data_IF_475910331458
#
_entry.id   IF_475910331458
#
_cell.length_a   1.000
_cell.length_b   1.000
_cell.length_c   1.000
_cell.angle_alpha   90.00
_cell.angle_beta   90.00
_cell.angle_gamma   90.00
#
_symmetry.space_group_name_H-M   'P 1'
#
loop_
_entity.id
_entity.type
_entity.pdbx_description
1 polymer ?
#
# COMPACT_ATOMS: atom_id res chain seq x y z
N UNK A 1 17.18 11.41 23.07
CA UNK A 1 16.53 11.54 21.59
C UNK A 1 16.01 10.23 21.19
N UNK A 2 15.01 10.02 21.16
CA UNK A 2 14.27 8.78 20.35
C UNK A 2 14.10 8.98 18.54
N UNK A 3 14.52 7.80 18.00
CA UNK A 3 14.66 8.20 16.53
C UNK A 3 12.75 8.10 16.26
N UNK A 4 12.34 9.45 14.69
CA UNK A 4 11.25 9.21 15.05
C UNK A 4 10.50 7.81 14.00
N UNK A 5 9.37 7.67 14.76
CA UNK A 5 8.82 5.98 14.56
C UNK A 5 9.02 6.34 12.97
N UNK A 6 8.77 4.61 12.72
CA UNK A 6 8.83 4.41 11.11
C UNK A 6 7.11 4.78 10.58
N UNK A 7 7.03 5.72 9.15
CA UNK A 7 6.18 6.00 8.77
C UNK A 7 5.51 4.79 7.81
N UNK A 8 4.25 4.47 8.05
CA UNK A 8 3.89 2.98 7.65
C UNK A 8 2.31 4.00 6.52
N UNK A 9 2.85 3.55 5.29
CA UNK A 9 1.41 3.98 4.35
C UNK A 9 0.76 2.77 4.20
N UNK A 10 -0.56 2.80 4.39
CA UNK A 10 -1.64 1.86 3.98
C UNK A 10 -2.58 1.84 2.82
N UNK A 11 -2.29 1.18 1.74
CA UNK A 11 -3.41 1.07 0.10
C UNK A 11 -3.94 0.22 0.36
N UNK A 12 -5.45 0.46 0.71
CA UNK A 12 -6.26 -0.85 0.36
C UNK A 12 -7.45 -0.67 -1.18
N UNK A 13 -7.88 -1.63 -1.45
CA UNK A 13 -8.17 -2.16 -2.51
C UNK A 13 -8.45 -3.62 -2.86
N UNK A 14 -9.64 -4.08 -3.52
CA UNK A 14 -9.59 -5.44 -4.14
C UNK A 14 -8.60 -5.78 -5.39
N UNK A 15 -7.51 -4.89 -6.27
CA UNK A 15 -7.16 -5.37 -6.72
C UNK A 15 -7.46 -6.75 -7.74
N UNK A 16 -8.69 -6.47 -8.49
CA UNK A 16 -8.93 -7.60 -9.04
C UNK A 16 -9.60 -6.99 -10.65
N UNK A 17 -8.80 -6.60 -11.54
CA UNK A 17 -7.20 -7.20 -11.47
C UNK A 17 -6.32 -6.25 -10.67
N UNK A 18 -5.45 -6.43 -10.78
CA UNK A 18 -3.79 -5.47 -10.21
C UNK A 18 -3.68 -5.05 -12.26
N UNK A 19 -3.17 -3.21 -11.61
CA UNK A 19 -2.78 -2.23 -12.94
C UNK A 19 -1.69 -2.00 -12.47
N UNK A 20 -0.99 -1.39 -14.17
CA UNK A 20 0.32 -0.79 -14.13
C UNK A 20 0.02 0.30 -13.03
N UNK A 21 -1.13 0.91 -12.83
CA UNK A 21 -1.76 2.09 -12.35
C UNK A 21 -1.41 1.78 -10.72
N UNK A 22 -1.51 0.54 -10.00
CA UNK A 22 -1.53 0.43 -8.53
C UNK A 22 0.15 0.41 -8.40
N UNK A 23 0.96 -0.32 -8.94
CA UNK A 23 1.74 -0.44 -9.37
C UNK A 23 3.06 1.07 -9.24
N UNK A 24 2.45 1.94 -9.76
CA UNK A 24 3.26 3.01 -10.06
C UNK A 24 2.68 3.77 -8.56
N UNK A 25 1.11 3.86 -8.14
CA UNK A 25 0.81 4.22 -7.00
C UNK A 25 2.25 3.62 -5.57
N UNK A 26 2.24 2.46 -5.56
CA UNK A 26 3.04 1.08 -4.93
C UNK A 26 4.12 2.26 -4.33
N UNK A 27 5.09 2.35 -5.98
CA UNK A 27 6.43 2.78 -6.32
C UNK A 27 6.55 4.51 -5.58
N UNK A 28 5.33 5.12 -5.86
CA UNK A 28 5.37 6.91 -5.36
C UNK A 28 5.42 6.67 -3.98
N UNK A 29 4.66 5.19 -3.00
CA UNK A 29 4.31 5.60 -1.67
C UNK A 29 5.84 5.08 -0.69
N UNK A 30 6.47 4.60 -1.33
CA UNK A 30 8.12 4.31 -1.39
C UNK A 30 8.93 5.65 -0.87
N UNK A 31 8.87 6.84 -1.62
CA UNK A 31 9.22 7.83 -1.33
C UNK A 31 9.01 8.35 -0.31
N UNK A 32 7.69 7.96 0.31
CA UNK A 32 7.83 9.30 1.73
C UNK A 32 7.26 8.45 3.04
N UNK A 33 7.15 7.20 2.36
CA UNK A 33 6.98 5.92 3.84
C UNK A 33 7.96 5.13 3.59
N UNK A 34 8.31 4.64 4.98
CA UNK A 34 9.10 3.66 5.36
C UNK A 34 8.90 2.15 4.67
N UNK A 35 7.68 2.13 5.06
CA UNK A 35 6.60 0.89 4.50
C UNK A 35 5.20 1.21 3.91
N UNK A 36 5.10 0.23 3.29
CA UNK A 36 3.70 0.34 2.42
C UNK A 36 3.48 -1.18 2.79
N UNK A 37 2.10 -0.97 3.28
CA UNK A 37 1.28 -2.32 3.32
C UNK A 37 0.42 -2.05 2.37
N UNK A 38 0.09 -2.75 1.49
CA UNK A 38 -1.26 -3.23 0.43
C UNK A 38 -1.98 -3.83 0.86
N UNK A 39 -3.63 -3.66 1.30
CA UNK A 39 -4.48 -4.47 2.28
C UNK A 39 -5.19 -4.74 1.10
N UNK A 40 -4.86 -6.04 0.55
CA UNK A 40 -5.78 -6.66 -0.14
C UNK A 40 -7.49 -7.13 0.05
N UNK A 41 -8.55 -6.58 -0.21
CA UNK A 41 -10.23 -6.65 0.24
C UNK A 41 -10.48 -8.20 -0.28
N UNK A 42 -10.80 -9.25 0.48
CA UNK A 42 -11.27 -10.39 -0.14
C UNK A 42 -12.96 -10.04 0.03
N UNK A 43 -13.24 -10.62 -1.20
CA UNK A 43 -15.00 -10.73 -1.61
C UNK A 43 -14.97 -11.94 -1.38
N UNK A 44 -15.87 -12.33 -0.17
CA UNK A 44 -16.10 -13.67 -0.10
C UNK A 44 -17.47 -13.91 -0.81
N UNK A 45 -17.98 -13.32 -1.16
CA UNK A 45 -19.26 -13.14 -2.16
C UNK A 45 -19.07 -13.21 -3.91
N UNK A 46 -18.12 -13.14 -3.93
CA UNK A 46 -17.50 -13.27 -5.32
C UNK A 46 -17.03 -14.98 -5.46
#
# INVERSE_FOLDING_TARGET
MTAPAPRIAVYPGSFDPITRGHEDLIRRARTFADRVVVAVAVNVAK
#
